data_IF_996907011067
#
_entry.id   IF_996907011067
#
_cell.length_a   1.000
_cell.length_b   1.000
_cell.length_c   1.000
_cell.angle_alpha   90.00
_cell.angle_beta   90.00
_cell.angle_gamma   90.00
#
_symmetry.space_group_name_H-M   'P 1'
#
loop_
_entity.id
_entity.type
_entity.pdbx_description
1 polymer ?
#
# COMPACT_ATOMS: atom_id res chain seq x y z
N UNK A 1 -10.05 -8.27 1.64
CA UNK A 1 -8.75 -7.52 1.47
C UNK A 1 -8.51 -8.05 0.09
N UNK A 2 -8.43 -6.39 -0.55
CA UNK A 2 -8.37 -6.82 -1.99
C UNK A 2 -6.53 -6.16 -2.42
N UNK A 3 -5.67 -6.96 -3.05
CA UNK A 3 -4.53 -6.51 -3.26
C UNK A 3 -4.39 -5.91 -4.46
N UNK A 4 -3.07 -5.06 -4.76
CA UNK A 4 -3.03 -4.53 -5.50
C UNK A 4 -1.33 -4.73 -5.73
N UNK A 5 -0.43 -4.91 -7.02
CA UNK A 5 0.50 -5.04 -6.73
C UNK A 5 0.91 -3.89 -7.91
N UNK A 6 1.68 -2.99 -7.78
CA UNK A 6 2.60 -1.67 -8.35
C UNK A 6 3.63 -1.56 -8.81
N UNK A 7 4.90 -1.58 -9.65
CA UNK A 7 5.70 -1.18 -9.74
C UNK A 7 6.07 -0.01 -9.93
N UNK A 8 5.64 0.77 -8.95
CA UNK A 8 6.10 2.26 -9.05
C UNK A 8 6.70 2.75 -7.31
N UNK A 9 7.94 2.74 -7.61
CA UNK A 9 8.84 3.62 -6.61
C UNK A 9 8.78 4.72 -5.96
N UNK A 10 8.52 5.74 -6.52
CA UNK A 10 7.49 6.77 -6.02
C UNK A 10 6.32 7.01 -4.74
N UNK A 11 5.99 5.35 -4.27
CA UNK A 11 5.49 4.82 -2.93
C UNK A 11 5.88 4.72 -2.08
N UNK A 12 7.27 4.40 -1.95
CA UNK A 12 8.23 4.44 -1.08
C UNK A 12 8.50 5.64 -0.18
N UNK A 13 8.19 7.38 -0.86
CA UNK A 13 8.46 8.29 -0.57
C UNK A 13 6.97 8.99 -0.45
N UNK A 14 6.17 8.99 -1.38
CA UNK A 14 4.94 9.91 -0.77
C UNK A 14 3.46 8.82 -1.35
N UNK A 15 2.63 9.02 -0.64
CA UNK A 15 1.13 8.57 -1.21
C UNK A 15 1.20 9.14 -2.56
N UNK A 16 0.75 8.07 -3.37
CA UNK A 16 0.50 8.70 -4.85
C UNK A 16 -1.06 8.75 -4.97
N UNK A 17 -1.49 9.89 -4.53
CA UNK A 17 -3.06 10.14 -4.26
C UNK A 17 -3.60 9.90 -5.89
N UNK A 18 -2.86 10.45 -7.11
CA UNK A 18 -3.53 9.63 -8.09
C UNK A 18 -4.03 8.35 -8.76
N UNK A 19 -3.08 7.46 -7.79
CA UNK A 19 -3.57 6.10 -8.14
C UNK A 19 -4.39 5.41 -7.36
N UNK A 20 -4.49 6.34 -6.02
CA UNK A 20 -5.87 5.94 -4.35
C UNK A 20 -7.05 6.37 -5.62
N UNK A 21 -6.82 7.74 -6.41
CA UNK A 21 -8.18 8.93 -6.46
C UNK A 21 -8.69 8.20 -7.82
N UNK A 22 -9.46 6.80 -7.81
CA UNK A 22 -10.83 6.70 -8.16
C UNK A 22 -12.13 6.74 -7.52
N UNK A 23 -13.44 6.67 -7.77
CA UNK A 23 -14.60 7.39 -6.85
C UNK A 23 -14.38 6.50 -5.90
N UNK A 24 -14.04 5.00 -5.51
CA UNK A 24 -13.96 4.30 -4.63
C UNK A 24 -12.76 4.75 -3.27
N UNK A 25 -11.89 5.65 -3.65
CA UNK A 25 -10.55 6.33 -2.69
C UNK A 25 -10.86 7.19 -2.38
N UNK A 26 -12.17 8.57 -2.96
CA UNK A 26 -12.58 9.66 -2.28
C UNK A 26 -13.82 9.29 -1.66
N UNK A 27 -14.74 8.21 -1.32
CA UNK A 27 -15.68 7.74 -0.45
C UNK A 27 -14.80 6.58 0.67
N UNK A 28 -13.39 6.88 0.66
CA UNK A 28 -12.79 6.33 2.05
C UNK A 28 -12.10 7.48 2.68
N UNK A 29 -12.05 8.85 2.19
CA UNK A 29 -11.55 9.83 3.22
C UNK A 29 -11.78 10.21 4.02
N UNK A 30 -11.02 10.05 5.42
CA UNK A 30 -11.60 10.25 7.03
C UNK A 30 -12.52 11.17 7.04
N UNK A 31 -12.06 12.05 6.22
CA UNK A 31 -13.16 13.67 6.51
C UNK A 31 -14.10 13.65 5.83
N UNK A 32 -14.13 12.72 5.12
CA UNK A 32 -15.94 12.24 4.30
C UNK A 32 -16.14 11.63 5.09
N UNK A 33 -15.51 10.64 6.00
CA UNK A 33 -16.99 9.63 6.44
C UNK A 33 -17.14 10.40 8.00
N UNK A 34 -16.18 11.20 8.51
CA UNK A 34 -16.33 11.91 9.68
C UNK A 34 -17.11 12.88 9.43
N UNK A 35 -17.34 13.29 8.22
CA UNK A 35 -18.70 14.47 7.96
C UNK A 35 -19.58 14.14 8.16
N UNK A 36 -19.79 12.46 7.15
CA UNK A 36 -21.09 12.34 7.04
C UNK A 36 -21.60 11.34 7.93
N UNK A 37 -20.79 10.89 9.24
CA UNK A 37 -21.28 10.26 10.35
C UNK A 37 -21.42 8.54 9.94
N UNK A 38 -20.87 8.34 8.84
CA UNK A 38 -20.89 6.86 8.17
C UNK A 38 -20.01 5.82 9.05
N UNK A 39 -20.71 4.59 9.44
CA UNK A 39 -19.68 3.35 10.07
C UNK A 39 -18.89 3.03 8.57
N UNK A 40 -17.56 2.38 9.09
CA UNK A 40 -16.57 1.81 8.27
C UNK A 40 -16.95 0.39 8.20
N UNK A 41 -17.55 -0.43 9.31
CA UNK A 41 -17.24 -1.62 9.43
C UNK A 41 -17.56 -2.29 8.23
N UNK A 42 -18.35 -1.94 7.34
CA UNK A 42 -18.46 -2.87 6.00
C UNK A 42 -16.99 -2.37 5.10
N UNK A 43 -16.07 -1.89 5.46
CA UNK A 43 -14.99 -1.48 4.14
C UNK A 43 -14.50 -2.74 4.16
N UNK A 44 -13.96 -3.09 2.87
CA UNK A 44 -13.70 -3.97 2.79
C UNK A 44 -11.54 -3.72 2.40
N UNK A 45 -10.95 -4.00 3.16
CA UNK A 45 -9.57 -3.45 3.10
C UNK A 45 -9.03 -3.83 1.94
N UNK A 46 -8.65 -2.79 1.46
CA UNK A 46 -7.25 -2.46 0.34
C UNK A 46 -5.71 -2.34 1.03
N UNK A 47 -4.84 -3.17 0.10
CA UNK A 47 -3.52 -3.64 0.24
C UNK A 47 -2.73 -2.95 -1.38
N UNK A 48 -1.79 -2.19 -0.82
CA UNK A 48 -1.41 -1.77 -2.01
C UNK A 48 0.78 -2.17 -2.04
N UNK A 49 0.81 -3.46 -3.13
CA UNK A 49 2.27 -3.67 -2.89
C UNK A 49 3.09 -2.53 -3.99
N UNK A 50 4.16 -2.44 -3.07
CA UNK A 50 5.10 -1.61 -4.06
C UNK A 50 6.61 -1.90 -4.09
N UNK A 51 7.51 -1.81 -5.23
CA UNK A 51 9.21 -1.95 -4.55
C UNK A 51 9.51 -0.73 -3.93
N UNK A 52 10.12 -1.18 -2.90
CA UNK A 52 11.07 -0.38 -1.90
C UNK A 52 12.52 -1.05 -2.00
N UNK A 53 13.31 -0.77 -2.75
CA UNK A 53 14.90 -0.64 -2.54
C UNK A 53 15.59 -0.04 -1.05
N UNK A 54 14.75 0.18 -0.11
CA UNK A 54 15.71 0.59 1.39
C UNK A 54 15.05 0.05 2.41
N UNK A 55 13.95 0.21 2.55
CA UNK A 55 13.65 -0.13 3.25
C UNK A 55 11.98 -1.64 3.32
N UNK A 56 12.04 -1.92 2.13
CA UNK A 56 11.24 -3.00 1.43
C UNK A 56 11.54 -4.58 2.95
N UNK A 57 10.42 -4.85 3.00
CA UNK A 57 10.27 -6.53 3.81
C UNK A 57 11.01 -7.38 2.60
N UNK A 58 11.40 -8.28 3.10
CA UNK A 58 11.92 -9.60 2.68
C UNK A 58 10.35 -10.56 2.86
N UNK A 59 9.91 -10.04 3.50
CA UNK A 59 8.97 -11.69 4.09
C UNK A 59 7.48 -10.47 4.03
N UNK A 60 6.43 -10.60 3.21
CA UNK A 60 5.49 -10.33 2.53
C UNK A 60 4.51 -10.46 3.41
N UNK A 61 4.44 -11.57 4.16
CA UNK A 61 3.23 -12.70 4.85
C UNK A 61 3.16 -11.73 6.04
N UNK A 62 3.87 -11.10 7.33
CA UNK A 62 4.64 -11.36 8.35
C UNK A 62 3.08 -10.21 8.79
N UNK A 63 3.10 -9.13 8.47
CA UNK A 63 1.88 -8.29 8.90
C UNK A 63 1.55 -7.44 7.38
N UNK A 64 0.08 -7.55 7.00
CA UNK A 64 -0.01 -6.78 5.49
C UNK A 64 -0.94 -5.49 6.35
N UNK A 65 -1.21 -5.35 7.58
CA UNK A 65 -2.04 -4.09 7.95
C UNK A 65 -1.00 -3.19 8.55
N UNK A 66 0.08 -3.64 8.47
CA UNK A 66 1.29 -2.86 9.28
C UNK A 66 0.94 -0.85 9.28
N UNK A 67 0.77 -0.53 7.85
CA UNK A 67 0.79 0.45 7.51
C UNK A 67 -0.11 1.10 6.47
N UNK A 68 -1.18 1.79 7.60
CA UNK A 68 -2.19 2.31 7.10
C UNK A 68 -2.28 3.04 6.64
N UNK A 69 -2.71 3.60 5.40
CA UNK A 69 -2.32 5.36 5.01
C UNK A 69 -3.28 6.07 5.84
N UNK A 70 -2.70 6.90 6.74
CA UNK A 70 -3.80 8.10 6.96
C UNK A 70 -4.73 8.60 7.00
N UNK A 71 -4.91 9.40 5.45
CA UNK A 71 -5.52 10.04 4.88
C UNK A 71 -7.31 9.55 4.29
N UNK A 72 -6.85 7.61 4.64
CA UNK A 72 -7.84 6.71 4.43
C UNK A 72 -8.29 5.97 5.42
N UNK A 73 -9.92 5.71 5.11
CA UNK A 73 -10.27 3.97 5.98
C UNK A 73 -9.51 2.87 5.27
N UNK A 74 -8.87 1.96 6.06
CA UNK A 74 -8.73 0.46 5.28
C UNK A 74 -8.13 0.17 4.05
N UNK A 75 -7.06 1.24 4.53
CA UNK A 75 -6.00 1.43 3.24
C UNK A 75 -4.59 1.05 3.74
N UNK A 76 -4.19 0.16 3.07
CA UNK A 76 -2.88 -0.19 3.69
C UNK A 76 -1.80 -0.14 2.67
N UNK A 77 -0.64 -0.26 2.80
CA UNK A 77 0.24 0.03 1.99
C UNK A 77 1.65 -1.16 2.07
N UNK A 78 2.29 -2.15 1.55
CA UNK A 78 3.64 -2.67 2.03
C UNK A 78 5.07 -2.21 1.19
N UNK A 79 6.12 -1.62 1.51
CA UNK A 79 7.48 -2.00 0.57
C UNK A 79 8.23 -3.04 0.52
N UNK A 80 8.04 -4.43 -0.29
CA UNK A 80 8.76 -5.44 -0.56
C UNK A 80 10.35 -5.35 -1.40
N UNK A 81 10.99 -5.85 -0.77
CA UNK A 81 12.49 -5.74 -1.26
C UNK A 81 12.91 -6.43 -2.79
N UNK A 82 13.03 -5.80 -3.92
CA UNK A 82 13.46 -6.61 -4.74
C UNK A 82 14.84 -7.32 -5.01
N UNK A 83 14.52 -8.60 -6.05
CA UNK A 83 15.88 -9.24 -5.44
C UNK A 83 16.99 -8.14 -6.84
N UNK A 84 17.99 -8.27 -6.50
CA UNK A 84 18.98 -7.73 -7.38
C UNK A 84 19.67 -8.75 -8.07
N UNK A 85 20.41 -8.22 -8.93
CA UNK A 85 20.93 -9.28 -10.20
C UNK A 85 22.64 -9.65 -9.53
N UNK A 86 23.22 -8.52 -8.45
CA UNK A 86 24.46 -8.94 -7.28
C UNK A 86 24.45 -10.26 -6.94
N UNK A 87 23.01 -10.54 -6.74
CA UNK A 87 22.70 -12.12 -6.11
C UNK A 87 23.18 -13.22 -6.44
N UNK A 88 23.57 -12.89 -7.55
CA UNK A 88 23.26 -14.61 -9.08
C UNK A 88 24.74 -14.37 -9.97
N UNK A 89 25.67 -13.63 -9.05
CA UNK A 89 27.10 -13.72 -9.81
C UNK A 89 27.58 -15.46 -9.18
N UNK A 90 27.08 -16.47 -10.14
CA UNK A 90 27.44 -17.81 -10.29
C UNK A 90 28.55 -17.66 -10.76
N UNK A 91 29.94 -17.98 -10.75
CA UNK A 91 31.01 -17.89 -10.82
C UNK A 91 30.71 -19.07 -12.00
N UNK A 92 30.70 -18.76 -13.17
CA UNK A 92 31.53 -19.37 -14.17
C UNK A 92 32.46 -19.73 -14.72
#
# INVERSE_FOLDING_TARGET
>A
MIVDAKYKIRYASKVDHLDIHQVSGYARLRTVYDLLGISTDRLIDRLIIYPDYKNGSYDLFKDLRRNEINEYYGVFKVGIKLPMQRDTVRHF
#
